data_IF_424865557154
#
_entry.id   IF_424865557154
#
_cell.length_a   1.000
_cell.length_b   1.000
_cell.length_c   1.000
_cell.angle_alpha   90.00
_cell.angle_beta   90.00
_cell.angle_gamma   90.00
#
_symmetry.space_group_name_H-M   'P 1'
#
loop_
_entity.id
_entity.type
_entity.pdbx_description
1 polymer ?
#
# COMPACT_ATOMS: atom_id res chain seq x y z
N UNK A 1 5.37 -2.28 -30.13
CA UNK A 1 4.23 -2.62 -29.85
C UNK A 1 2.95 -1.49 -29.93
N UNK A 2 2.29 -0.99 -30.97
CA UNK A 2 2.53 0.69 -30.86
C UNK A 2 1.63 0.93 -32.11
N UNK A 3 1.16 -0.05 -32.71
CA UNK A 3 -0.41 0.81 -33.98
C UNK A 3 -1.51 -0.32 -34.13
N UNK A 4 -0.78 -1.52 -34.03
CA UNK A 4 -1.84 -2.69 -33.87
C UNK A 4 -3.17 -2.67 -32.63
N UNK A 5 -2.64 -2.53 -31.92
CA UNK A 5 -3.18 -2.31 -30.65
C UNK A 5 -4.47 -1.25 -30.53
N UNK A 6 -3.86 0.27 -30.68
CA UNK A 6 -4.95 1.13 -31.54
C UNK A 6 -5.86 0.77 -32.47
N UNK A 7 -5.66 0.25 -33.50
CA UNK A 7 -6.77 -0.21 -34.14
C UNK A 7 -8.10 -0.83 -33.80
N UNK A 8 -7.68 -1.97 -32.88
CA UNK A 8 -8.49 -2.68 -32.22
C UNK A 8 -9.63 -2.47 -31.02
N UNK A 9 -8.40 -1.21 -30.34
CA UNK A 9 -9.42 -0.73 -29.15
C UNK A 9 -10.28 0.60 -29.86
N UNK A 10 -9.59 1.21 -31.13
CA UNK A 10 -10.90 1.85 -32.12
C UNK A 10 -12.16 1.36 -32.19
N UNK A 11 -12.02 -0.03 -32.73
CA UNK A 11 -13.01 -0.93 -33.17
C UNK A 11 -14.11 -1.38 -31.63
N UNK A 12 -13.56 -1.61 -31.01
CA UNK A 12 -14.17 -2.04 -29.69
C UNK A 12 -14.89 -0.88 -29.38
N UNK A 13 -14.15 0.53 -29.32
CA UNK A 13 -14.92 1.73 -28.80
C UNK A 13 -15.89 2.10 -29.61
N UNK A 14 -15.48 1.93 -31.05
CA UNK A 14 -16.84 2.19 -31.95
C UNK A 14 -17.85 1.15 -31.83
N UNK A 15 -17.98 0.39 -31.61
CA UNK A 15 -18.82 -1.15 -31.26
C UNK A 15 -19.39 -0.81 -30.09
N UNK A 16 -19.03 -0.53 -29.20
CA UNK A 16 -19.68 -0.65 -27.68
C UNK A 16 -20.40 1.31 -27.67
N UNK A 17 -20.06 2.10 -28.54
CA UNK A 17 -20.86 3.33 -28.80
C UNK A 17 -21.85 2.81 -29.74
N UNK A 18 -21.90 2.06 -30.75
CA UNK A 18 -22.80 2.25 -31.47
C UNK A 18 -23.66 0.95 -30.73
N UNK A 19 -23.49 0.19 -29.76
CA UNK A 19 -24.65 -0.83 -29.35
C UNK A 19 -25.24 0.32 -28.70
N UNK A 20 -24.40 1.08 -27.49
CA UNK A 20 -25.27 2.18 -26.41
C UNK A 20 -26.31 2.78 -27.45
N UNK A 21 -25.80 3.19 -28.44
CA UNK A 21 -26.85 4.03 -29.12
C UNK A 21 -28.60 3.26 -29.92
N UNK A 22 -28.06 1.86 -30.71
CA UNK A 22 -28.89 1.12 -30.71
C UNK A 22 -30.15 0.98 -29.76
N UNK A 23 -29.24 0.30 -28.16
CA UNK A 23 -29.94 -0.03 -27.10
C UNK A 23 -31.24 0.72 -26.89
N UNK A 24 -30.30 2.27 -26.69
CA UNK A 24 -30.79 2.91 -26.05
C UNK A 24 -32.20 3.75 -27.48
N UNK A 25 -32.19 3.75 -28.39
CA UNK A 25 -32.51 4.46 -29.48
C UNK A 25 -32.52 5.77 -29.91
N UNK A 26 -31.21 5.96 -29.82
CA UNK A 26 -30.62 7.63 -30.00
C UNK A 26 -30.71 7.74 -30.65
N UNK A 27 -30.69 8.81 -31.65
CA UNK A 27 -30.19 9.21 -33.23
C UNK A 27 -28.77 9.30 -33.25
N UNK A 28 -28.58 8.75 -34.33
CA UNK A 28 -27.28 8.66 -34.94
C UNK A 28 -27.11 10.16 -35.18
N UNK A 29 -27.67 11.31 -35.05
CA UNK A 29 -27.53 12.83 -35.65
C UNK A 29 -27.26 13.41 -34.36
N UNK A 30 -26.95 12.93 -33.08
CA UNK A 30 -26.70 13.41 -31.86
C UNK A 30 -24.97 13.41 -31.54
N UNK A 31 -24.62 12.01 -32.17
CA UNK A 31 -23.21 11.85 -32.33
C UNK A 31 -22.60 13.28 -33.28
N UNK A 32 -23.28 14.07 -33.79
CA UNK A 32 -22.97 15.34 -34.86
C UNK A 32 -22.86 16.33 -33.63
N UNK A 33 -23.57 16.35 -32.87
CA UNK A 33 -23.64 17.60 -31.92
C UNK A 33 -22.05 18.08 -31.46
N UNK A 34 -21.93 19.04 -31.14
CA UNK A 34 -20.56 19.48 -30.54
C UNK A 34 -20.85 19.31 -29.14
N UNK A 35 -21.72 19.12 -28.27
CA UNK A 35 -21.72 18.70 -27.00
C UNK A 35 -21.29 17.34 -26.94
N UNK A 36 -21.70 16.67 -27.76
CA UNK A 36 -21.27 15.07 -27.74
C UNK A 36 -19.77 14.41 -28.23
N UNK A 37 -18.82 15.94 -28.64
CA UNK A 37 -17.64 15.80 -29.23
C UNK A 37 -16.95 16.06 -27.96
N UNK A 38 -17.33 16.99 -27.41
CA UNK A 38 -16.85 18.10 -26.00
C UNK A 38 -17.29 16.92 -24.58
N UNK A 39 -18.27 16.07 -24.61
CA UNK A 39 -18.33 14.88 -23.45
C UNK A 39 -16.95 14.08 -23.78
N UNK A 40 -17.01 13.63 -25.30
CA UNK A 40 -15.61 12.39 -25.03
C UNK A 40 -14.31 13.26 -25.11
N UNK A 41 -14.30 14.22 -25.33
CA UNK A 41 -12.73 14.90 -25.18
C UNK A 41 -12.73 15.20 -23.80
N UNK A 42 -13.81 16.06 -22.82
CA UNK A 42 -13.75 15.24 -21.25
C UNK A 42 -13.36 13.97 -20.61
N UNK A 43 -14.34 13.31 -21.19
CA UNK A 43 -13.57 11.66 -21.08
C UNK A 43 -12.43 11.17 -21.02
N UNK A 44 -11.90 11.79 -22.52
CA UNK A 44 -10.60 11.80 -22.86
C UNK A 44 -9.52 12.71 -22.02
N UNK A 45 -10.09 13.50 -21.39
CA UNK A 45 -9.19 14.55 -20.32
C UNK A 45 -8.76 13.42 -19.23
N UNK A 46 -10.09 13.18 -18.73
CA UNK A 46 -9.69 12.32 -17.78
C UNK A 46 -8.58 11.19 -17.90
N UNK A 47 -8.61 10.31 -18.76
CA UNK A 47 -7.64 9.79 -19.06
C UNK A 47 -7.45 8.77 -17.76
N UNK A 48 -6.62 7.69 -18.75
CA UNK A 48 -5.86 6.57 -17.52
C UNK A 48 -4.80 6.70 -15.98
N UNK A 49 -4.98 8.32 -15.85
CA UNK A 49 -4.00 9.09 -15.23
C UNK A 49 -2.44 8.62 -15.84
N UNK A 50 -1.45 9.15 -15.17
CA UNK A 50 -0.04 9.05 -15.16
C UNK A 50 0.63 8.47 -13.98
N UNK A 51 1.67 8.23 -14.59
CA UNK A 51 2.88 7.59 -13.63
C UNK A 51 3.87 8.50 -13.18
N UNK A 52 4.49 8.81 -11.83
CA UNK A 52 5.39 10.23 -11.94
C UNK A 52 6.65 8.93 -11.53
N UNK A 53 7.41 9.35 -12.21
CA UNK A 53 9.03 8.75 -11.99
C UNK A 53 10.04 9.66 -11.81
N UNK A 54 10.66 9.12 -10.06
CA UNK A 54 11.54 9.81 -9.82
C UNK A 54 12.88 8.77 -10.13
N UNK A 55 14.07 9.67 -10.52
CA UNK A 55 15.44 9.26 -10.04
C UNK A 55 16.70 10.27 -10.32
N UNK A 56 17.25 9.87 -9.43
CA UNK A 56 18.28 10.86 -8.97
C UNK A 56 19.53 9.90 -8.68
N UNK A 57 20.51 10.82 -8.70
CA UNK A 57 22.15 10.23 -7.83
C UNK A 57 22.82 11.37 -7.36
N UNK A 58 23.59 11.38 -6.64
CA UNK A 58 24.10 11.62 -5.70
C UNK A 58 25.77 11.63 -6.00
N UNK A 59 26.08 12.69 -6.09
CA UNK A 59 27.96 12.67 -6.51
C UNK A 59 28.88 12.42 -5.27
N UNK A 60 30.08 12.57 -5.42
CA UNK A 60 31.26 12.37 -4.33
C UNK A 60 30.86 13.45 -3.11
N UNK A 61 30.81 14.62 -3.39
CA UNK A 61 30.61 15.90 -2.89
C UNK A 61 29.41 15.58 -1.78
N UNK A 62 28.11 14.44 -2.00
CA UNK A 62 27.32 14.60 -0.95
C UNK A 62 26.33 15.15 -1.34
N UNK A 63 26.24 16.22 -3.19
CA UNK A 63 25.40 17.05 -3.93
C UNK A 63 24.85 15.86 -4.26
N UNK A 64 23.15 15.91 -4.40
CA UNK A 64 22.24 15.02 -4.58
C UNK A 64 21.41 15.99 -5.93
N UNK A 65 20.82 15.69 -6.58
CA UNK A 65 19.91 16.07 -7.40
C UNK A 65 18.75 14.53 -7.80
N UNK A 66 17.21 15.01 -7.92
CA UNK A 66 16.45 14.40 -8.22
C UNK A 66 15.71 14.99 -9.50
N UNK A 67 15.73 14.14 -10.67
CA UNK A 67 14.50 14.22 -11.37
C UNK A 67 13.72 13.57 -11.14
N UNK A 68 12.40 14.76 -11.72
CA UNK A 68 11.04 13.96 -11.86
C UNK A 68 10.41 14.24 -12.82
N UNK A 69 9.78 12.76 -13.91
CA UNK A 69 9.49 13.07 -15.07
C UNK A 69 7.62 12.58 -15.07
N UNK A 70 6.72 12.29 -15.91
CA UNK A 70 5.61 12.39 -15.92
C UNK A 70 5.19 11.16 -17.10
N UNK A 71 4.71 10.09 -17.46
CA UNK A 71 4.77 9.10 -18.27
C UNK A 71 3.21 9.30 -18.05
N UNK A 72 2.69 9.02 -19.29
CA UNK A 72 1.07 8.90 -19.86
C UNK A 72 1.01 8.32 -21.30
N UNK A 73 0.07 7.19 -21.60
CA UNK A 73 0.22 7.18 -22.67
C UNK A 73 0.11 8.11 -24.09
N UNK A 74 0.17 9.37 -23.81
CA UNK A 74 0.89 10.34 -24.79
C UNK A 74 2.51 10.57 -25.09
N UNK A 75 3.35 10.28 -23.79
CA UNK A 75 4.62 10.80 -23.80
C UNK A 75 4.81 10.56 -22.22
N UNK A 76 6.67 10.64 -22.43
CA UNK A 76 7.02 11.26 -21.16
C UNK A 76 7.03 12.90 -21.07
N UNK A 77 6.66 13.52 -20.17
CA UNK A 77 7.20 14.93 -20.12
C UNK A 77 8.22 15.03 -18.60
N UNK A 78 9.28 16.13 -18.84
CA UNK A 78 10.12 16.44 -17.67
C UNK A 78 9.14 17.76 -16.48
N UNK A 79 9.15 17.39 -15.40
CA UNK A 79 8.50 18.22 -14.40
C UNK A 79 9.53 19.01 -13.81
N UNK A 80 10.37 18.41 -13.37
CA UNK A 80 11.37 19.27 -12.69
C UNK A 80 12.64 18.13 -12.02
N UNK A 81 13.71 19.25 -11.73
CA UNK A 81 14.79 18.31 -11.19
C UNK A 81 14.91 19.41 -9.55
N UNK A 82 15.31 18.44 -8.83
CA UNK A 82 15.21 19.01 -7.31
C UNK A 82 16.63 19.14 -6.84
N UNK A 83 17.15 19.80 -6.86
CA UNK A 83 18.98 19.85 -5.99
C UNK A 83 18.94 19.86 -5.04
N UNK A 84 19.15 18.62 -4.13
CA UNK A 84 19.06 19.35 -2.54
C UNK A 84 20.65 19.11 -2.22
N UNK A 85 21.17 20.49 -1.57
CA UNK A 85 22.36 19.94 -0.98
C UNK A 85 23.09 19.34 0.31
N UNK A 86 21.78 18.32 0.44
CA UNK A 86 22.61 17.97 1.85
C UNK A 86 21.98 16.28 1.87
N UNK A 87 22.13 15.42 2.07
CA UNK A 87 21.29 13.88 2.43
C UNK A 87 20.32 13.92 1.97
N UNK A 88 19.61 12.84 1.17
CA UNK A 88 18.35 12.63 1.11
C UNK A 88 17.79 11.48 2.34
N UNK A 89 17.69 12.00 3.08
CA UNK A 89 16.74 11.56 4.50
C UNK A 89 15.24 11.47 3.93
N UNK A 90 14.47 10.42 4.83
CA UNK A 90 13.26 9.75 4.68
C UNK A 90 12.37 11.08 4.11
N UNK A 91 12.38 12.44 5.21
CA UNK A 91 11.28 13.27 5.46
C UNK A 91 11.04 13.87 4.20
N UNK A 92 12.50 14.71 3.63
CA UNK A 92 12.91 15.35 2.58
C UNK A 92 12.15 14.67 1.50
N UNK A 93 13.13 13.10 1.26
CA UNK A 93 11.74 12.96 -0.10
C UNK A 93 10.97 12.42 -0.23
N UNK A 94 10.24 12.04 0.93
CA UNK A 94 8.38 12.21 1.33
C UNK A 94 8.56 13.69 0.42
N UNK A 95 8.31 14.38 1.57
CA UNK A 95 7.82 16.41 1.30
C UNK A 95 8.11 15.94 -0.32
N UNK A 96 9.19 15.97 -1.27
CA UNK A 96 9.59 16.26 -2.22
C UNK A 96 8.28 15.39 -3.27
N UNK A 97 8.41 14.18 -3.17
CA UNK A 97 7.11 13.19 -3.78
C UNK A 97 6.28 13.54 -3.69
N UNK A 98 5.34 14.24 -2.14
CA UNK A 98 4.11 14.90 -2.12
C UNK A 98 3.87 15.79 -3.18
N UNK A 99 5.14 17.04 -3.08
CA UNK A 99 4.96 18.78 -3.71
C UNK A 99 4.62 17.63 -5.07
N UNK A 100 5.41 16.67 -5.36
CA UNK A 100 5.23 16.55 -7.15
C UNK A 100 3.80 15.66 -7.34
N UNK A 101 3.40 14.99 -6.50
CA UNK A 101 1.90 14.51 -6.10
C UNK A 101 0.92 15.32 -6.66
N UNK A 102 0.95 16.48 -5.33
CA UNK A 102 0.53 17.46 -5.48
C UNK A 102 0.31 19.00 -6.76
N UNK A 103 1.22 19.00 -7.35
CA UNK A 103 1.85 19.70 -8.29
C UNK A 103 0.48 19.07 -9.63
N UNK A 104 1.00 17.86 -9.46
CA UNK A 104 -0.11 16.32 -10.77
C UNK A 104 -1.19 16.60 -10.49
N UNK A 105 -1.43 16.58 -9.17
CA UNK A 105 -2.77 16.07 -8.72
C UNK A 105 -3.41 14.95 -8.42
N UNK A 106 -3.27 14.12 -7.36
CA UNK A 106 -3.15 12.97 -6.86
C UNK A 106 -4.71 12.04 -7.86
N UNK A 107 -5.56 12.56 -8.05
CA UNK A 107 -6.45 12.35 -8.91
C UNK A 107 -6.34 11.86 -9.74
N UNK A 108 -4.85 12.01 -10.84
CA UNK A 108 -4.41 11.98 -12.00
C UNK A 108 -2.89 10.82 -11.85
N UNK A 109 -2.81 10.69 -10.65
CA UNK A 109 -1.87 9.55 -10.29
C UNK A 109 -1.60 8.06 -10.03
N UNK A 110 -1.82 7.69 -11.08
CA UNK A 110 -1.24 6.31 -10.78
C UNK A 110 -0.36 5.36 -9.57
N UNK A 111 0.41 5.90 -9.91
CA UNK A 111 1.39 5.47 -9.41
C UNK A 111 3.11 6.40 -9.18
N UNK A 112 3.98 5.92 -8.47
CA UNK A 112 5.05 6.67 -8.25
C UNK A 112 6.10 5.80 -8.46
N UNK A 113 7.13 5.72 -9.37
CA UNK A 113 8.26 4.82 -9.74
C UNK A 113 9.44 5.59 -8.80
N UNK A 114 10.41 5.02 -8.23
CA UNK A 114 11.03 5.64 -7.64
C UNK A 114 11.92 4.53 -7.39
N UNK A 115 13.80 4.97 -7.19
CA UNK A 115 14.99 4.28 -6.73
C UNK A 115 14.24 3.20 -5.88
N UNK A 116 15.47 2.12 -5.74
CA UNK A 116 15.16 1.39 -4.59
C UNK A 116 16.24 1.64 -3.22
N UNK A 117 16.40 2.97 -2.99
CA UNK A 117 17.44 3.18 -1.95
C UNK A 117 16.59 3.54 -0.79
N UNK A 118 17.31 3.30 0.46
CA UNK A 118 16.40 3.30 1.74
C UNK A 118 15.39 4.41 2.02
N UNK A 119 16.01 5.61 1.78
CA UNK A 119 15.02 6.90 2.19
C UNK A 119 13.87 6.66 1.07
N UNK A 120 13.90 6.51 -0.31
CA UNK A 120 12.39 6.05 -1.07
C UNK A 120 11.56 5.27 -0.28
N UNK A 121 12.26 4.16 0.03
CA UNK A 121 11.21 2.61 0.88
C UNK A 121 10.35 3.35 1.65
N UNK A 122 11.36 3.86 2.70
CA UNK A 122 11.10 4.44 4.12
C UNK A 122 9.75 5.81 3.39
N UNK A 123 10.23 6.34 2.57
CA UNK A 123 9.25 7.25 2.13
C UNK A 123 7.66 6.92 1.62
N UNK A 124 7.67 6.09 0.92
CA UNK A 124 7.05 5.00 0.34
C UNK A 124 5.88 4.71 1.21
N UNK A 125 6.49 3.81 2.69
CA UNK A 125 5.77 3.18 3.72
C UNK A 125 4.84 4.54 4.34
N UNK A 126 6.19 5.81 5.22
CA UNK A 126 5.55 6.79 5.29
C UNK A 126 3.85 7.48 4.61
N UNK A 127 4.02 7.23 3.25
CA UNK A 127 3.00 7.63 2.42
C UNK A 127 1.73 7.17 2.91
N UNK A 128 1.98 5.69 2.33
CA UNK A 128 1.08 4.59 3.03
C UNK A 128 0.12 4.89 4.53
N UNK A 129 1.49 4.80 5.06
CA UNK A 129 0.94 5.33 6.81
C UNK A 129 0.10 6.50 6.99
N UNK A 130 0.77 7.70 6.09
CA UNK A 130 -0.44 9.10 6.32
C UNK A 130 -1.65 8.79 5.57
N UNK A 131 -1.83 8.15 4.51
CA UNK A 131 -3.26 7.69 4.02
C UNK A 131 -3.93 6.48 4.97
N UNK A 132 -3.45 5.94 5.26
CA UNK A 132 -4.17 5.04 5.92
C UNK A 132 -3.92 4.80 7.90
N UNK A 133 -4.71 6.01 8.20
CA UNK A 133 -4.22 6.09 9.70
C UNK A 133 -4.44 4.46 10.65
N UNK A 134 -5.80 3.89 10.46
CA UNK A 134 -6.14 2.52 10.81
C UNK A 134 -4.89 1.61 11.02
N UNK A 135 -4.49 1.11 10.08
CA UNK A 135 -3.48 0.91 9.56
C UNK A 135 -1.62 1.42 10.45
N UNK A 136 -1.86 2.32 10.59
CA UNK A 136 -0.38 3.33 11.16
C UNK A 136 -0.91 2.93 12.84
N UNK A 137 -1.82 3.26 13.72
CA UNK A 137 -2.04 2.93 14.89
C UNK A 137 -2.14 1.43 14.98
N UNK A 138 -2.37 0.48 13.93
CA UNK A 138 -2.60 -0.39 14.25
C UNK A 138 -0.89 -1.29 14.11
N UNK A 139 -0.17 -1.07 13.30
CA UNK A 139 0.88 -1.29 13.34
C UNK A 139 1.88 -0.99 14.66
N UNK A 140 1.40 0.07 15.15
CA UNK A 140 2.32 0.78 16.49
C UNK A 140 1.66 -0.07 16.97
N UNK A 141 0.36 -0.38 17.45
CA UNK A 141 -0.01 -1.42 18.72
C UNK A 141 0.57 -2.66 18.65
N UNK A 142 0.71 -3.38 17.33
CA UNK A 142 0.92 -4.21 17.39
C UNK A 142 2.61 -4.06 17.57
N UNK A 143 3.75 -3.68 17.30
CA UNK A 143 5.12 -3.57 17.50
C UNK A 143 5.12 -3.23 18.69
N UNK A 144 4.14 -2.51 19.63
CA UNK A 144 4.93 -2.31 20.83
C UNK A 144 3.95 -3.48 21.93
N UNK A 145 3.35 -4.18 21.42
CA UNK A 145 2.80 -5.35 21.91
C UNK A 145 4.12 -6.44 21.73
N UNK A 146 4.64 -6.36 20.84
CA UNK A 146 5.84 -7.93 20.32
C UNK A 146 7.20 -7.67 20.63
N UNK A 147 7.50 -5.85 21.06
CA UNK A 147 8.63 -5.45 21.68
C UNK A 147 8.98 -5.89 22.86
N UNK A 148 7.62 -5.56 23.76
CA UNK A 148 7.49 -5.64 25.42
C UNK A 148 7.71 -7.26 25.41
N UNK A 149 7.18 -8.24 24.70
CA UNK A 149 7.25 -9.47 24.94
C UNK A 149 8.98 -9.75 24.32
N UNK A 150 9.35 -9.37 23.22
CA UNK A 150 10.49 -10.23 22.95
C UNK A 150 11.82 -9.59 23.67
N UNK A 151 11.74 -8.20 24.33
CA UNK A 151 13.05 -7.17 24.99
C UNK A 151 12.75 -8.21 26.49
N UNK A 152 12.05 -9.34 27.12
CA UNK A 152 12.22 -9.74 28.36
C UNK A 152 12.10 -11.14 27.96
N UNK A 153 13.46 -11.78 28.38
CA UNK A 153 13.38 -13.34 28.55
C UNK A 153 12.18 -14.33 29.07
N UNK A 154 12.11 -13.62 30.30
CA UNK A 154 10.66 -14.58 31.08
C UNK A 154 9.30 -13.94 30.73
N UNK A 155 9.08 -13.10 29.55
CA UNK A 155 7.74 -12.68 29.14
C UNK A 155 8.01 -13.53 27.12
N UNK A 156 9.35 -13.67 27.14
CA UNK A 156 9.32 -15.04 25.98
C UNK A 156 9.16 -16.44 26.44
N UNK A 157 9.56 -16.42 27.17
CA UNK A 157 8.95 -18.05 28.06
C UNK A 157 7.99 -18.36 28.25
N UNK A 158 7.24 -17.47 28.91
CA UNK A 158 5.43 -16.98 29.14
C UNK A 158 4.91 -17.10 27.68
N UNK A 159 5.24 -16.26 26.94
CA UNK A 159 4.25 -16.55 25.59
C UNK A 159 4.45 -17.98 24.50
N UNK A 160 5.62 -18.23 24.51
CA UNK A 160 5.80 -19.81 24.08
C UNK A 160 5.32 -20.93 24.85
N UNK A 161 4.90 -20.94 26.69
CA UNK A 161 4.34 -21.70 27.21
C UNK A 161 3.03 -21.71 26.32
N UNK A 162 2.13 -20.49 26.37
CA UNK A 162 1.06 -19.80 25.81
C UNK A 162 0.55 -20.09 24.38
N UNK A 163 1.76 -20.01 23.44
CA UNK A 163 1.71 -19.80 22.08
C UNK A 163 2.36 -21.62 21.71
N UNK A 164 2.32 -23.04 22.26
CA UNK A 164 3.37 -24.17 21.76
C UNK A 164 4.24 -23.76 21.26
N UNK A 165 4.88 -22.93 21.30
CA UNK A 165 6.51 -22.91 20.54
C UNK A 165 6.13 -21.47 19.65
N UNK A 166 5.35 -21.08 19.50
CA UNK A 166 5.15 -20.14 17.83
C UNK A 166 6.06 -18.77 18.18
N UNK A 167 6.14 -18.06 17.31
CA UNK A 167 6.62 -17.08 17.03
C UNK A 167 5.78 -15.73 16.90
N UNK A 168 5.66 -14.73 17.11
CA UNK A 168 4.44 -13.57 16.63
C UNK A 168 5.44 -12.92 15.92
N UNK A 169 6.89 -12.72 15.79
CA UNK A 169 7.18 -11.96 14.74
C UNK A 169 8.23 -12.84 13.41
N UNK A 170 7.79 -12.58 12.13
CA UNK A 170 7.96 -13.00 11.35
C UNK A 170 8.49 -11.74 10.05
N UNK A 171 10.15 -12.33 9.73
CA UNK A 171 10.93 -11.28 9.42
C UNK A 171 10.66 -11.20 7.65
N UNK A 172 10.76 -10.92 6.81
CA UNK A 172 10.90 -10.15 5.53
C UNK A 172 11.70 -9.12 5.06
N UNK A 173 11.91 -8.97 3.56
CA UNK A 173 12.79 -8.22 2.93
C UNK A 173 12.18 -6.82 3.13
N UNK A 174 11.14 -6.40 3.50
CA UNK A 174 11.15 -5.25 3.79
C UNK A 174 10.48 -4.63 4.63
N UNK A 175 10.57 -4.26 5.70
CA UNK A 175 9.68 -3.89 6.91
C UNK A 175 7.94 -3.18 7.24
N UNK A 176 7.49 -2.70 5.80
CA UNK A 176 6.76 -2.72 5.12
C UNK A 176 5.92 -4.43 5.18
N UNK A 177 6.50 -5.45 4.56
CA UNK A 177 6.09 -6.95 4.63
C UNK A 177 6.03 -7.33 6.16
N UNK A 178 7.29 -7.08 6.63
CA UNK A 178 7.71 -7.72 7.62
C UNK A 178 6.58 -7.35 8.69
N UNK A 179 6.03 -5.83 8.92
CA UNK A 179 5.02 -4.74 9.70
C UNK A 179 3.54 -6.02 9.83
N UNK A 180 2.80 -6.06 8.37
CA UNK A 180 1.80 -6.99 7.84
C UNK A 180 2.16 -8.84 8.56
N UNK A 181 2.94 -9.25 8.21
CA UNK A 181 3.57 -10.30 8.82
C UNK A 181 3.43 -10.58 10.32
N UNK A 182 3.82 -9.99 11.18
CA UNK A 182 3.57 -9.61 12.59
C UNK A 182 2.48 -10.01 12.81
N UNK A 183 1.57 -8.77 12.23
CA UNK A 183 0.01 -8.49 12.43
C UNK A 183 -0.66 -10.11 12.06
N UNK A 184 -0.08 -10.74 11.26
CA UNK A 184 -0.94 -12.08 10.75
C UNK A 184 -0.76 -12.68 11.95
N UNK A 185 0.69 -12.82 12.24
CA UNK A 185 1.20 -13.99 13.73
C UNK A 185 0.53 -13.49 14.75
N UNK A 186 0.20 -12.36 14.94
CA UNK A 186 -0.18 -11.75 15.98
C UNK A 186 -1.93 -11.78 16.02
N UNK A 187 -2.66 -12.30 14.76
CA UNK A 187 -4.19 -12.39 14.88
C UNK A 187 -3.88 -13.78 14.82
N UNK A 188 -3.08 -14.94 14.36
CA UNK A 188 -2.89 -16.08 14.60
C UNK A 188 -2.99 -16.61 16.00
N UNK A 189 -2.13 -15.95 17.08
CA UNK A 189 -2.16 -15.83 18.35
C UNK A 189 -3.32 -15.42 19.20
N UNK A 190 -4.33 -14.71 18.75
CA UNK A 190 -5.36 -14.04 19.02
C UNK A 190 -5.58 -14.39 20.88
N UNK A 191 -6.23 -15.78 20.46
CA UNK A 191 -6.73 -16.33 21.53
C UNK A 191 -5.91 -16.55 22.96
N UNK A 192 -4.50 -17.52 22.39
CA UNK A 192 -3.33 -17.54 22.95
C UNK A 192 -2.78 -16.49 23.78
N UNK A 193 -2.83 -15.05 23.09
CA UNK A 193 -2.14 -14.02 24.10
C UNK A 193 -3.60 -13.51 24.46
N UNK A 194 -4.56 -13.45 24.15
CA UNK A 194 -5.59 -12.89 25.10
C UNK A 194 -5.57 -13.95 26.38
N UNK A 195 -5.93 -15.51 26.97
CA UNK A 195 -5.49 -15.91 27.62
C UNK A 195 -4.05 -15.89 28.32
N UNK A 196 -3.22 -15.80 28.00
CA UNK A 196 -1.90 -15.24 28.87
C UNK A 196 -1.67 -14.17 29.40
N UNK A 197 -2.53 -13.13 28.97
CA UNK A 197 -2.73 -11.61 29.44
C UNK A 197 -3.70 -11.87 30.85
N UNK A 198 -4.32 -12.87 30.65
CA UNK A 198 -6.11 -12.63 31.60
C UNK A 198 -5.51 -13.93 32.56
N UNK A 199 -4.26 -14.73 32.27
CA UNK A 199 -3.83 -15.43 33.31
C UNK A 199 -3.71 -15.19 34.68
N UNK A 200 -3.53 -16.08 35.56
CA UNK A 200 -3.11 -16.02 36.95
C UNK A 200 -1.44 -16.00 36.95
N UNK A 201 -0.72 -16.49 35.63
CA UNK A 201 0.50 -16.39 35.93
C UNK A 201 1.08 -14.95 35.70
N UNK A 202 0.13 -14.39 34.78
CA UNK A 202 0.33 -13.04 34.02
C UNK A 202 -0.10 -12.00 35.25
N UNK A 203 -1.05 -12.16 35.84
CA UNK A 203 -1.58 -11.32 37.28
C UNK A 203 -0.28 -11.61 38.15
N UNK A 204 0.36 -12.67 38.98
CA UNK A 204 1.33 -12.72 39.81
C UNK A 204 2.62 -12.45 39.22
N UNK A 205 3.11 -11.64 37.95
CA UNK A 205 4.34 -11.35 37.25
C UNK A 205 4.44 -10.16 37.77
N UNK A 206 5.68 -9.56 38.01
CA UNK A 206 5.99 -8.45 38.02
C UNK A 206 5.73 -7.12 37.09
N UNK A 207 5.23 -7.84 35.82
CA UNK A 207 5.16 -7.13 34.44
C UNK A 207 3.62 -6.49 34.58
N UNK A 208 3.02 -6.92 35.36
CA UNK A 208 0.87 -6.70 35.16
C UNK A 208 0.93 -5.68 36.34
N UNK A 209 2.11 -5.50 37.32
CA UNK A 209 1.68 -3.99 38.43
C UNK A 209 2.73 -3.03 37.37
N UNK A 210 3.67 -3.05 36.23
CA UNK A 210 4.31 -1.74 36.30
C UNK A 210 3.68 -0.97 34.71
N UNK A 211 3.74 0.33 34.49
CA UNK A 211 2.50 1.16 33.77
C UNK A 211 2.33 0.54 32.69
N UNK A 212 3.68 0.01 31.98
CA UNK A 212 3.78 0.17 30.45
C UNK A 212 3.38 -1.80 30.23
N UNK A 213 3.39 -2.45 31.60
CA UNK A 213 2.79 -3.82 30.87
C UNK A 213 1.05 -3.63 31.40
N UNK A 214 0.42 -2.82 31.79
CA UNK A 214 -1.07 -2.17 31.58
C UNK A 214 -1.18 -1.82 30.69
N UNK A 215 -1.03 -1.02 30.17
CA UNK A 215 -0.78 -0.44 28.63
C UNK A 215 -0.81 -1.28 27.91
N UNK A 216 -0.02 -2.33 27.44
CA UNK A 216 0.09 -3.96 26.72
C UNK A 216 -1.23 -4.26 27.24
N UNK A 217 -1.25 -5.08 27.92
CA UNK A 217 -2.80 -5.70 27.90
C UNK A 217 -3.84 -4.90 28.01
N UNK A 218 -4.13 -3.94 28.13
CA UNK A 218 -5.20 -3.36 27.96
C UNK A 218 -5.43 -2.85 26.02
N UNK A 219 -4.17 -3.09 25.05
CA UNK A 219 -4.31 -3.33 24.11
C UNK A 219 -4.48 -4.64 23.70
N UNK A 220 -3.67 -5.84 24.17
CA UNK A 220 -4.16 -6.89 23.83
C UNK A 220 -5.25 -7.81 24.04
N UNK A 221 -6.72 -6.97 25.40
CA UNK A 221 -7.87 -7.38 25.63
C UNK A 221 -8.55 -6.04 24.94
N UNK A 222 -8.47 -5.27 24.39
CA UNK A 222 -9.20 -4.48 23.88
C UNK A 222 -9.68 -5.13 21.90
N UNK A 223 -11.67 -5.31 22.17
CA UNK A 223 -11.55 -6.15 20.86
C UNK A 223 -11.47 -5.48 19.59
N UNK A 224 -11.10 -3.83 19.76
CA UNK A 224 -11.24 -2.97 18.48
C UNK A 224 -10.12 -3.27 17.54
N UNK A 225 -9.15 -3.62 18.83
CA UNK A 225 -7.42 -3.85 18.31
C UNK A 225 -7.27 -5.10 17.67
N UNK A 226 -7.98 -6.03 17.59
CA UNK A 226 -8.04 -6.98 16.36
C UNK A 226 -8.64 -6.80 15.80
N UNK A 227 -10.26 -6.45 15.51
CA UNK A 227 -10.60 -6.33 14.27
C UNK A 227 -10.11 -5.09 13.17
N UNK A 228 -9.31 -4.10 13.79
CA UNK A 228 -8.32 -3.40 13.55
C UNK A 228 -7.08 -4.09 12.50
N UNK A 229 -6.95 -5.37 13.30
CA UNK A 229 -5.83 -6.08 12.67
C UNK A 229 -6.13 -6.89 11.72
N UNK A 230 -7.01 -7.98 11.84
CA UNK A 230 -7.96 -8.59 10.98
C UNK A 230 -8.43 -7.16 9.63
N UNK A 231 -8.51 -6.19 9.81
CA UNK A 231 -8.97 -5.06 8.19
C UNK A 231 -7.65 -4.33 7.90
N UNK A 232 -6.33 -4.64 8.61
CA UNK A 232 -5.79 -4.68 7.86
C UNK A 232 -4.92 -5.69 7.17
N UNK A 233 -5.13 -6.89 7.71
CA UNK A 233 -4.26 -7.93 6.95
C UNK A 233 -5.37 -7.93 5.47
N UNK A 234 -7.00 -7.63 6.18
CA UNK A 234 -7.47 -8.03 4.56
C UNK A 234 -7.17 -6.98 3.64
N UNK A 235 -6.58 -5.66 3.85
CA UNK A 235 -6.71 -4.89 2.90
C UNK A 235 -5.05 -5.42 2.30
N UNK A 236 -4.13 -5.62 2.85
CA UNK A 236 -2.14 -5.65 2.88
C UNK A 236 -1.96 -6.80 2.24
N UNK A 237 -2.63 -8.10 2.65
CA UNK A 237 -2.30 -9.44 2.61
C UNK A 237 -2.25 -9.71 1.00
N UNK A 238 -3.42 -9.33 0.11
CA UNK A 238 -3.08 -9.04 -1.20
C UNK A 238 -1.49 -8.64 -1.70
N UNK A 239 -1.31 -7.30 -1.02
CA UNK A 239 0.04 -6.92 -1.76
C UNK A 239 1.30 -7.12 -1.44
N UNK A 240 1.19 -7.68 0.22
CA UNK A 240 2.22 -8.96 0.33
C UNK A 240 2.94 -9.87 -0.27
N UNK A 241 1.69 -10.45 -1.13
CA UNK A 241 1.83 -11.55 -2.26
C UNK A 241 2.53 -11.21 -3.33
N UNK A 242 1.92 -9.65 -3.94
CA UNK A 242 2.49 -9.43 -4.76
C UNK A 242 4.09 -9.33 -4.61
N UNK A 243 4.27 -8.44 -3.62
CA UNK A 243 5.53 -7.74 -3.48
C UNK A 243 6.44 -9.90 -3.02
N UNK A 244 6.10 -10.42 -2.89
CA UNK A 244 6.95 -11.85 -2.69
C UNK A 244 7.23 -12.12 -3.79
N UNK A 245 6.10 -11.88 -4.94
CA UNK A 245 6.49 -12.57 -6.49
C UNK A 245 7.31 -11.87 -6.98
N UNK A 246 7.64 -10.45 -6.54
CA UNK A 246 8.27 -9.53 -7.40
C UNK A 246 9.69 -9.45 -6.67
N UNK A 247 9.84 -9.87 -5.31
CA UNK A 247 11.02 -10.11 -4.71
C UNK A 247 11.63 -11.94 -5.20
N UNK A 248 10.99 -12.58 -6.19
CA UNK A 248 11.40 -13.93 -6.25
C UNK A 248 12.61 -13.69 -7.30
N UNK A 249 13.54 -14.77 -7.60
CA UNK A 249 14.95 -14.66 -8.30
C UNK A 249 14.70 -14.58 -9.73
N UNK A 250 13.41 -15.01 -10.10
CA UNK A 250 12.93 -15.38 -10.98
C UNK A 250 12.16 -13.57 -11.39
N UNK A 251 12.90 -12.76 -11.79
CA UNK A 251 12.33 -11.43 -12.44
C UNK A 251 11.29 -11.45 -13.36
N UNK A 252 9.83 -10.84 -12.85
CA UNK A 252 8.75 -10.90 -13.77
C UNK A 252 9.31 -9.64 -14.53
N UNK A 253 8.28 -10.05 -15.70
CA UNK A 253 8.72 -9.20 -16.79
C UNK A 253 7.47 -7.85 -15.94
N UNK A 254 7.40 -6.53 -16.38
CA UNK A 254 6.80 -5.33 -16.21
C UNK A 254 5.39 -5.87 -16.15
N UNK A 255 5.26 -6.42 -17.54
CA UNK A 255 3.17 -6.68 -17.63
C UNK A 255 2.63 -7.97 -16.66
N UNK A 256 3.61 -8.62 -15.70
CA UNK A 256 3.23 -9.63 -15.05
C UNK A 256 2.80 -9.26 -13.96
N UNK A 257 3.61 -8.05 -13.32
CA UNK A 257 3.45 -7.53 -11.86
C UNK A 257 2.59 -6.50 -12.20
N UNK A 258 1.95 -6.12 -13.38
CA UNK A 258 1.00 -5.23 -13.47
C UNK A 258 -0.50 -6.21 -13.16
N UNK A 259 -0.40 -7.30 -13.80
CA UNK A 259 -1.28 -8.37 -14.23
C UNK A 259 -1.43 -8.74 -11.99
N UNK A 260 -0.60 -9.18 -11.63
CA UNK A 260 -0.38 -9.47 -10.38
C UNK A 260 -1.29 -8.33 -9.35
N UNK A 261 -0.72 -7.04 -9.63
CA UNK A 261 -1.34 -5.97 -9.11
C UNK A 261 -2.87 -5.59 -8.81
N UNK A 262 -3.14 -6.15 -10.34
CA UNK A 262 -4.62 -5.52 -10.82
C UNK A 262 -5.25 -6.90 -10.33
N UNK A 263 -4.89 -8.23 -9.97
CA UNK A 263 -5.45 -9.29 -9.15
C UNK A 263 -5.38 -9.25 -7.18
N UNK A 264 -4.62 -8.49 -7.14
CA UNK A 264 -4.35 -8.17 -5.65
C UNK A 264 -5.63 -6.95 -5.37
N UNK A 265 -6.04 -5.74 -6.94
CA UNK A 265 -6.69 -4.75 -6.21
C UNK A 265 -8.08 -5.39 -6.20
N UNK A 266 -8.54 -6.47 -7.00
CA UNK A 266 -9.83 -6.73 -7.30
C UNK A 266 -10.07 -7.71 -6.15
N UNK A 267 -8.92 -8.22 -5.37
CA UNK A 267 -9.00 -9.16 -4.11
C UNK A 267 -9.69 -8.11 -2.78
N UNK A 268 -9.01 -7.19 -2.53
CA UNK A 268 -8.78 -6.38 -1.84
C UNK A 268 -10.30 -5.70 -1.44
N UNK A 269 -11.06 -5.88 -2.70
CA UNK A 269 -12.24 -5.18 -3.32
C UNK A 269 -13.06 -6.10 -3.08
N UNK A 270 -12.86 -7.32 -3.08
CA UNK A 270 -14.07 -8.23 -2.35
C UNK A 270 -13.88 -8.65 -1.24
N UNK A 271 -12.56 -8.14 -0.28
CA UNK A 271 -12.57 -8.48 0.69
C UNK A 271 -13.74 -7.67 1.50
N UNK A 272 -13.82 -6.27 0.78
CA UNK A 272 -14.48 -5.65 1.55
C UNK A 272 -15.60 -5.47 1.25
N UNK A 273 -16.44 -5.78 -0.07
CA UNK A 273 -17.29 -5.70 -0.70
C UNK A 273 -18.42 -6.55 -0.27
N UNK A 274 -18.27 -7.64 0.05
CA UNK A 274 -18.94 -8.53 1.18
C UNK A 274 -19.52 -8.07 2.56
N UNK A 275 -18.99 -6.56 2.64
CA UNK A 275 -20.17 -6.25 3.72
C UNK A 275 -21.23 -5.14 3.47
N UNK A 276 -21.51 -4.34 2.56
CA UNK A 276 -22.50 -4.28 1.83
C UNK A 276 -23.94 -4.75 1.57
N UNK A 277 -24.25 -6.37 2.03
CA UNK A 277 -25.33 -6.95 2.24
C UNK A 277 -25.49 -7.19 3.70
N UNK A 278 -25.98 -6.54 4.26
CA UNK A 278 -26.50 -6.06 5.65
C UNK A 278 -27.25 -4.95 6.47
#
# INVERSE_FOLDING_TARGET
>A
MSQLIKKDLRKEACRGIAKWYYNNALSFNAARDPLFADMFELVARHGPGCSIMSDGWTDKKKRSICNFLVNSPRGTVFVESIASGISKNTEKVFEMLDNIVNKVGEENVVQVVTDNASAYKAAGEKDFEKHMPVHKSTISKGRKVTNFIYTRTNLIAMMKEFTEGRDLVRPAQTRFATSYLTLGCLSEQKGNLMTMFSSDKWRKSNFASISEGKRIQMIVLDGRFWTNVVNCLRAAMPLVKVLRLVDSEEKPTMPFVVKELNEAKEKIKSNFGAMERK
#
